data_IF_322820254455
#
_entry.id   IF_322820254455
#
_cell.length_a   1.000
_cell.length_b   1.000
_cell.length_c   1.000
_cell.angle_alpha   90.00
_cell.angle_beta   90.00
_cell.angle_gamma   90.00
#
_symmetry.space_group_name_H-M   'P 1'
#
loop_
_entity.id
_entity.type
_entity.pdbx_description
1 polymer ?
#
# COMPACT_ATOMS: atom_id res chain seq x y z
N UNK A 1 53.82 10.46 -49.03
CA UNK A 1 53.38 11.63 -47.99
C UNK A 1 52.01 12.29 -48.68
N UNK A 2 51.52 12.06 -49.90
CA UNK A 2 50.33 12.45 -49.67
C UNK A 2 49.62 11.08 -49.52
N UNK A 3 49.60 9.94 -49.56
CA UNK A 3 48.53 8.67 -48.46
C UNK A 3 48.35 8.63 -47.89
N UNK A 4 48.74 9.44 -46.80
CA UNK A 4 48.90 9.68 -45.04
C UNK A 4 48.19 10.47 -45.08
N UNK A 5 48.36 11.62 -45.55
CA UNK A 5 47.04 13.12 -45.59
C UNK A 5 45.55 12.44 -45.91
N UNK A 6 45.47 11.61 -46.63
CA UNK A 6 43.89 11.06 -47.15
C UNK A 6 43.52 10.38 -46.12
N UNK A 7 44.78 9.14 -45.44
CA UNK A 7 43.92 8.12 -44.38
C UNK A 7 43.32 9.01 -43.27
N UNK A 8 44.19 9.72 -42.68
CA UNK A 8 44.15 10.70 -41.59
C UNK A 8 42.64 11.58 -41.64
N UNK A 9 42.47 12.25 -42.86
CA UNK A 9 41.18 12.78 -43.45
C UNK A 9 39.69 12.51 -43.24
N UNK A 10 40.38 10.84 -43.95
CA UNK A 10 38.62 10.01 -43.82
C UNK A 10 38.23 9.59 -41.99
N UNK A 11 39.29 8.95 -41.74
CA UNK A 11 39.37 8.64 -39.96
C UNK A 11 38.93 10.00 -39.51
N UNK A 12 39.22 11.29 -39.70
CA UNK A 12 38.84 12.21 -38.92
C UNK A 12 37.45 12.48 -39.14
N UNK A 13 37.09 12.30 -40.48
CA UNK A 13 35.67 12.47 -41.26
C UNK A 13 34.93 11.47 -40.58
N UNK A 14 35.03 10.29 -40.38
CA UNK A 14 34.56 9.08 -39.76
C UNK A 14 33.96 9.70 -38.67
N UNK A 15 35.26 9.46 -37.52
CA UNK A 15 35.20 10.39 -36.60
C UNK A 15 34.33 11.99 -36.14
N UNK A 16 34.44 12.36 -36.94
CA UNK A 16 32.90 13.75 -37.02
C UNK A 16 32.04 13.58 -37.28
N UNK A 17 31.47 12.60 -38.78
CA UNK A 17 30.33 11.62 -38.81
C UNK A 17 29.32 10.87 -37.27
N UNK A 18 30.59 10.32 -37.05
CA UNK A 18 30.04 9.12 -35.64
C UNK A 18 30.12 10.34 -34.58
N UNK A 19 30.41 11.40 -34.23
CA UNK A 19 30.34 12.13 -33.26
C UNK A 19 29.25 13.41 -33.87
N UNK A 20 28.59 13.06 -35.21
CA UNK A 20 27.64 14.26 -35.18
C UNK A 20 26.11 12.86 -35.66
N UNK A 21 26.69 11.74 -35.39
CA UNK A 21 25.38 10.66 -35.11
C UNK A 21 25.19 10.56 -33.50
N UNK A 22 26.39 11.07 -32.49
CA UNK A 22 26.21 10.88 -30.98
C UNK A 22 25.89 11.79 -30.84
N UNK A 23 25.90 13.17 -31.51
CA UNK A 23 25.77 14.52 -31.24
C UNK A 23 24.25 15.22 -32.02
N UNK A 24 23.75 14.01 -32.33
CA UNK A 24 22.22 14.35 -32.10
C UNK A 24 22.04 14.22 -30.93
N UNK A 25 21.90 15.02 -30.19
CA UNK A 25 21.89 15.26 -28.71
C UNK A 25 20.59 14.78 -28.41
N UNK A 26 20.19 13.80 -27.97
CA UNK A 26 18.71 13.05 -27.46
C UNK A 26 18.08 14.51 -27.18
N UNK A 27 17.02 14.91 -27.87
CA UNK A 27 15.86 15.84 -27.34
C UNK A 27 14.68 14.51 -27.53
N UNK A 28 14.65 14.07 -26.68
CA UNK A 28 13.53 13.47 -26.64
C UNK A 28 12.18 13.98 -27.64
N UNK A 29 11.93 12.95 -28.28
CA UNK A 29 10.47 13.73 -29.22
C UNK A 29 9.34 13.62 -28.11
N UNK A 30 9.47 15.11 -27.77
CA UNK A 30 8.28 15.31 -26.46
C UNK A 30 7.09 15.42 -26.99
N UNK A 31 6.82 15.33 -28.68
CA UNK A 31 5.17 15.18 -29.45
C UNK A 31 4.53 14.10 -28.62
N UNK A 32 5.09 12.93 -28.31
CA UNK A 32 4.04 12.03 -27.44
C UNK A 32 4.18 12.52 -26.10
N UNK A 33 4.37 12.65 -25.60
CA UNK A 33 4.39 13.07 -24.07
C UNK A 33 3.33 14.50 -23.86
N UNK A 34 3.56 15.31 -24.77
CA UNK A 34 2.60 16.28 -25.08
C UNK A 34 1.56 16.05 -25.26
N UNK A 35 0.91 15.30 -26.46
CA UNK A 35 -0.07 14.42 -26.87
C UNK A 35 -0.85 13.90 -25.58
N UNK A 36 0.11 13.03 -24.78
CA UNK A 36 -0.29 12.53 -23.51
C UNK A 36 -1.19 13.50 -22.78
N UNK A 37 -0.53 14.29 -22.32
CA UNK A 37 -0.88 15.86 -21.60
C UNK A 37 -2.33 16.06 -21.96
N UNK A 38 -2.35 16.27 -23.26
CA UNK A 38 -3.57 16.81 -23.46
C UNK A 38 -4.62 15.92 -23.96
N UNK A 39 -4.88 14.62 -24.07
CA UNK A 39 -5.36 13.82 -23.56
C UNK A 39 -5.96 13.51 -22.08
N UNK A 40 -5.56 13.24 -21.60
CA UNK A 40 -5.49 13.67 -20.14
C UNK A 40 -6.25 14.97 -19.79
N UNK A 41 -6.08 15.91 -19.83
CA UNK A 41 -6.72 17.28 -20.08
C UNK A 41 -8.51 16.96 -20.89
N UNK A 42 -8.19 16.19 -21.57
CA UNK A 42 -9.97 16.06 -22.55
C UNK A 42 -10.29 15.13 -22.20
N UNK A 43 -9.78 14.24 -20.87
CA UNK A 43 -10.57 13.29 -20.20
C UNK A 43 -10.10 11.63 -20.62
N UNK A 44 -9.39 11.92 -21.87
CA UNK A 44 -9.11 10.38 -22.79
C UNK A 44 -7.95 9.73 -22.07
N UNK A 45 -8.73 9.01 -20.70
CA UNK A 45 -7.24 8.12 -20.49
C UNK A 45 -6.84 7.55 -21.56
N UNK A 46 -7.54 6.63 -21.87
CA UNK A 46 -7.28 5.58 -22.93
C UNK A 46 -6.08 5.88 -23.68
N UNK A 47 -6.23 7.20 -24.70
CA UNK A 47 -5.73 7.55 -25.36
C UNK A 47 -4.40 8.20 -24.87
N UNK A 48 -4.39 8.99 -23.31
CA UNK A 48 -3.24 9.34 -22.90
C UNK A 48 -2.07 8.08 -22.62
N UNK A 49 -3.00 6.95 -21.80
CA UNK A 49 -1.85 5.53 -22.26
C UNK A 49 -0.52 5.34 -23.10
N UNK A 50 -1.28 5.37 -24.20
CA UNK A 50 -0.79 5.22 -25.23
C UNK A 50 0.28 6.32 -25.71
N UNK A 51 0.05 7.20 -25.48
CA UNK A 51 1.31 8.40 -25.95
C UNK A 51 2.33 8.28 -24.86
N UNK A 52 2.26 7.79 -23.47
CA UNK A 52 2.64 7.78 -22.39
C UNK A 52 3.94 6.39 -22.62
N UNK A 53 3.09 5.23 -22.87
CA UNK A 53 3.50 4.18 -23.08
C UNK A 53 4.81 4.32 -25.04
N UNK A 54 4.10 5.21 -25.54
CA UNK A 54 5.22 5.59 -26.86
C UNK A 54 6.39 6.28 -26.26
N UNK A 55 6.24 7.45 -25.72
CA UNK A 55 7.57 7.86 -24.57
C UNK A 55 8.32 7.26 -23.97
N UNK A 56 7.74 6.34 -22.92
CA UNK A 56 8.39 5.89 -22.06
C UNK A 56 9.07 4.39 -23.01
N UNK A 57 8.48 4.07 -23.81
CA UNK A 57 9.43 2.85 -25.03
C UNK A 57 10.72 3.46 -25.06
N UNK A 58 11.09 4.87 -25.50
CA UNK A 58 12.11 5.73 -25.86
C UNK A 58 13.33 6.01 -24.41
N UNK A 59 12.60 5.65 -23.27
CA UNK A 59 12.76 6.41 -22.28
C UNK A 59 12.26 5.48 -20.76
N UNK A 60 13.03 4.27 -20.70
CA UNK A 60 11.55 3.87 -19.79
C UNK A 60 11.80 4.29 -18.26
N UNK A 61 13.06 4.95 -17.72
CA UNK A 61 13.62 5.52 -16.70
C UNK A 61 13.16 6.93 -16.35
N UNK A 62 12.96 7.67 -17.19
CA UNK A 62 12.26 8.88 -16.74
C UNK A 62 11.15 8.97 -15.70
N UNK A 63 11.19 9.02 -14.70
CA UNK A 63 11.11 9.14 -12.85
C UNK A 63 9.73 10.32 -13.36
N UNK A 64 9.84 11.18 -14.09
CA UNK A 64 9.17 12.28 -13.72
C UNK A 64 7.80 11.89 -14.74
N UNK A 65 7.97 11.49 -15.34
CA UNK A 65 7.01 11.13 -16.69
C UNK A 65 6.63 9.72 -15.88
N UNK A 66 7.15 8.87 -15.94
CA UNK A 66 6.88 7.47 -15.50
C UNK A 66 5.78 7.78 -14.01
N UNK A 67 6.09 8.55 -13.26
CA UNK A 67 5.10 9.32 -11.85
C UNK A 67 3.99 9.92 -12.73
N UNK A 68 4.01 10.59 -13.54
CA UNK A 68 2.99 11.08 -14.04
C UNK A 68 1.80 10.14 -14.46
N UNK A 69 2.59 9.32 -15.51
CA UNK A 69 1.59 7.98 -16.04
C UNK A 69 0.90 6.92 -15.40
N UNK A 70 1.83 6.94 -13.93
CA UNK A 70 1.39 6.15 -12.76
C UNK A 70 0.08 6.84 -12.44
N UNK A 71 0.03 7.86 -11.84
CA UNK A 71 -1.25 9.21 -11.73
C UNK A 71 -2.20 9.07 -12.55
N UNK A 72 -2.25 8.94 -13.61
CA UNK A 72 -3.01 8.89 -15.09
C UNK A 72 -3.78 7.34 -15.42
N UNK A 73 -3.10 6.23 -14.60
CA UNK A 73 -3.41 4.96 -14.55
C UNK A 73 -4.49 5.15 -13.20
N UNK A 74 -4.25 5.59 -12.45
CA UNK A 74 -4.55 5.56 -10.58
C UNK A 74 -6.19 6.30 -11.26
N UNK A 75 -6.13 7.39 -12.01
CA UNK A 75 -7.40 8.41 -12.16
C UNK A 75 -7.98 7.73 -12.65
N UNK A 76 -7.80 6.71 -14.35
CA UNK A 76 -8.62 6.20 -15.17
C UNK A 76 -9.00 4.85 -14.21
N UNK A 77 -8.36 4.40 -13.60
CA UNK A 77 -8.97 2.92 -12.40
C UNK A 77 -10.23 3.58 -11.32
N UNK A 78 -9.54 5.21 -10.60
CA UNK A 78 -10.99 5.29 -10.17
C UNK A 78 -11.66 5.91 -10.97
N UNK A 79 -12.61 5.92 -12.10
CA UNK A 79 -13.32 6.60 -13.20
C UNK A 79 -13.87 4.84 -13.76
N UNK A 80 -13.65 4.07 -14.44
CA UNK A 80 -13.57 3.16 -15.18
C UNK A 80 -13.61 1.90 -14.48
N UNK A 81 -12.64 1.56 -13.08
CA UNK A 81 -12.16 0.18 -12.84
C UNK A 81 -11.23 -0.12 -13.70
N UNK A 82 -10.51 -1.45 -13.21
CA UNK A 82 -10.27 -1.99 -14.20
C UNK A 82 -8.79 -2.58 -13.30
N UNK A 83 -7.69 -3.12 -14.19
CA UNK A 83 -6.28 -3.35 -14.17
C UNK A 83 -5.32 -2.85 -13.01
N UNK A 84 -4.60 -2.84 -11.68
CA UNK A 84 -4.22 -2.22 -10.59
C UNK A 84 -2.57 -2.66 -10.95
N UNK A 85 -2.37 -4.11 -11.88
CA UNK A 85 -0.95 -4.53 -12.75
C UNK A 85 -0.51 -3.53 -12.79
N UNK A 86 -1.12 -2.58 -14.18
CA UNK A 86 0.27 -1.73 -14.56
C UNK A 86 0.50 -0.70 -13.33
N UNK A 87 -0.49 0.00 -12.79
CA UNK A 87 0.15 0.88 -11.65
C UNK A 87 0.88 0.25 -10.56
N UNK A 88 0.89 -0.86 -10.25
CA UNK A 88 1.86 -1.72 -9.15
C UNK A 88 3.41 -1.80 -10.01
N UNK A 89 3.20 -2.25 -11.03
CA UNK A 89 4.64 -2.31 -11.77
C UNK A 89 4.96 -1.23 -12.20
N UNK A 90 4.52 0.25 -12.13
CA UNK A 90 5.40 1.49 -12.31
C UNK A 90 5.55 2.32 -11.30
N UNK A 91 4.75 1.89 -10.05
CA UNK A 91 4.98 2.06 -8.47
C UNK A 91 6.11 1.53 -8.10
N UNK A 92 6.67 0.14 -8.51
CA UNK A 92 7.42 -0.86 -8.31
C UNK A 92 9.15 -0.28 -9.01
N UNK A 93 8.65 -0.31 -10.03
CA UNK A 93 10.18 0.54 -11.08
C UNK A 93 10.52 2.09 -10.37
N UNK A 94 9.56 3.48 -10.07
CA UNK A 94 9.47 4.02 -9.25
C UNK A 94 10.03 3.99 -8.05
N UNK A 95 10.00 3.25 -7.42
CA UNK A 95 10.58 2.72 -5.82
C UNK A 95 12.20 2.54 -5.98
N UNK A 96 12.48 1.54 -7.32
CA UNK A 96 13.47 0.72 -7.82
C UNK A 96 14.74 2.17 -8.07
N UNK A 97 14.33 3.03 -8.78
CA UNK A 97 14.88 4.13 -9.42
C UNK A 97 15.18 5.03 -7.87
N UNK A 98 14.23 5.53 -7.09
CA UNK A 98 14.31 6.49 -6.44
C UNK A 98 13.74 5.98 -4.75
N UNK A 99 14.66 4.90 -4.30
CA UNK A 99 13.54 4.04 -2.92
C UNK A 99 13.26 4.86 -1.99
N UNK A 100 13.98 6.05 -1.34
CA UNK A 100 13.81 7.19 0.00
C UNK A 100 12.78 7.95 -0.39
N UNK A 101 11.45 7.56 -1.68
CA UNK A 101 10.43 8.66 -1.84
C UNK A 101 9.96 8.52 -1.06
N UNK A 102 9.40 9.16 0.21
CA UNK A 102 7.97 8.66 0.79
C UNK A 102 6.64 8.08 0.40
N UNK A 103 6.36 9.09 -1.00
CA UNK A 103 5.52 9.02 -1.87
C UNK A 103 5.17 7.44 -2.25
N UNK A 104 6.19 7.58 -3.29
CA UNK A 104 5.60 5.76 -3.87
C UNK A 104 6.11 4.94 -2.97
N UNK A 105 6.49 4.67 -1.56
CA UNK A 105 6.46 3.78 -0.65
C UNK A 105 5.13 3.95 -0.05
N UNK A 106 4.64 5.05 0.12
CA UNK A 106 2.92 4.83 1.01
C UNK A 106 2.44 4.18 -0.57
N UNK A 107 2.52 4.80 -1.63
CA UNK A 107 1.39 4.24 -2.94
C UNK A 107 1.66 2.99 -3.02
N UNK A 108 2.93 2.48 -3.43
CA UNK A 108 3.32 1.10 -3.38
C UNK A 108 2.86 0.20 -2.79
N UNK A 109 2.83 0.51 -1.36
CA UNK A 109 2.42 -0.31 -0.05
C UNK A 109 0.89 -0.37 0.02
N UNK A 110 -0.08 0.87 -0.47
CA UNK A 110 -1.04 0.68 -0.52
C UNK A 110 -1.54 -0.08 -1.62
N UNK A 111 -0.97 -0.18 -2.59
CA UNK A 111 -1.65 -0.61 -3.89
C UNK A 111 -1.11 -2.57 -3.52
N UNK A 112 -0.30 -2.88 -2.92
CA UNK A 112 0.35 -4.16 -2.84
C UNK A 112 -0.94 -4.80 -2.10
N UNK A 113 -1.40 -3.81 -0.58
CA UNK A 113 -2.41 -4.29 0.76
C UNK A 113 -3.38 -4.61 -0.52
N UNK A 114 -3.83 -3.64 -1.49
CA UNK A 114 -4.79 -4.16 -2.18
C UNK A 114 -4.79 -5.11 -2.91
N UNK A 115 -4.05 -5.59 -3.44
CA UNK A 115 -3.79 -6.71 -4.40
C UNK A 115 -3.71 -7.82 -3.50
N UNK A 116 -3.21 -8.02 -2.07
CA UNK A 116 -3.17 -9.00 -1.25
C UNK A 116 -4.41 -9.08 -0.91
N UNK A 117 -5.11 -8.26 -0.59
CA UNK A 117 -6.50 -8.28 -0.15
C UNK A 117 -7.20 -9.13 -1.10
N UNK A 118 -6.95 -9.22 -2.41
CA UNK A 118 -7.57 -9.26 -3.09
C UNK A 118 -7.61 -11.07 -3.47
N UNK A 119 -6.27 -10.92 -3.39
CA UNK A 119 -5.59 -12.65 -2.98
C UNK A 119 -5.96 -13.41 -2.19
N UNK A 120 -6.08 -12.83 -1.04
CA UNK A 120 -6.78 -13.44 0.42
C UNK A 120 -8.14 -13.81 0.15
N UNK A 121 -9.21 -13.13 -0.40
CA UNK A 121 -10.76 -12.82 -0.77
C UNK A 121 -10.77 -13.77 -1.64
N UNK A 122 -9.70 -14.18 -2.82
CA UNK A 122 -9.96 -15.47 -3.15
C UNK A 122 -8.86 -16.93 -3.06
N UNK A 123 -8.85 -17.29 -1.43
CA UNK A 123 -8.22 -18.31 -1.36
C UNK A 123 -6.75 -18.80 -1.51
N UNK A 124 -5.75 -17.43 -2.40
CA UNK A 124 -4.83 -17.49 -2.57
C UNK A 124 -3.43 -16.96 -1.40
N UNK A 125 -3.94 -17.65 -0.19
CA UNK A 125 -3.29 -17.62 0.68
C UNK A 125 -1.81 -16.81 0.91
N UNK A 126 -1.02 -17.82 0.25
CA UNK A 126 0.36 -17.87 0.31
C UNK A 126 0.78 -16.75 -0.81
N UNK A 127 -0.03 -16.43 -2.00
CA UNK A 127 0.63 -14.91 -2.81
C UNK A 127 -0.13 -13.97 -1.98
N UNK A 128 -1.08 -13.86 -1.41
CA UNK A 128 -0.91 -12.76 -0.45
C UNK A 128 -0.51 -12.39 0.36
N UNK A 129 0.18 -13.78 1.59
CA UNK A 129 1.03 -13.54 2.20
C UNK A 129 2.57 -12.78 1.97
N UNK A 130 3.01 -13.21 0.58
CA UNK A 130 4.01 -12.67 -0.48
C UNK A 130 4.11 -11.30 -0.46
N UNK A 131 2.95 -10.88 -0.73
CA UNK A 131 2.66 -9.43 -1.57
C UNK A 131 2.21 -8.50 -0.27
N UNK A 132 1.71 -9.18 1.01
CA UNK A 132 1.65 -8.48 2.03
C UNK A 132 2.83 -8.09 3.20
N UNK A 133 3.81 -8.90 2.65
CA UNK A 133 5.39 -8.81 3.45
C UNK A 133 5.98 -7.87 2.64
N UNK A 134 5.68 -7.94 0.95
CA UNK A 134 6.47 -7.22 0.63
C UNK A 134 5.72 -5.71 0.71
N UNK A 135 4.52 -5.25 0.74
CA UNK A 135 3.69 -3.74 1.86
C UNK A 135 4.58 -3.50 2.34
N UNK A 136 4.73 -4.34 3.59
CA UNK A 136 5.44 -4.13 5.00
C UNK A 136 6.87 -3.71 4.55
N UNK A 137 7.62 -4.51 4.13
CA UNK A 137 9.58 -4.28 3.18
C UNK A 137 8.93 -2.79 2.80
N UNK A 138 8.64 -2.19 1.66
CA UNK A 138 8.58 -0.98 1.18
C UNK A 138 8.05 0.12 1.80
N UNK A 139 6.68 -0.10 2.96
CA UNK A 139 6.56 0.96 3.97
C UNK A 139 6.27 0.10 5.37
N UNK A 140 7.59 0.32 6.20
CA UNK A 140 7.71 -0.48 7.11
C UNK A 140 6.90 0.45 8.29
N UNK A 141 6.17 2.02 7.94
CA UNK A 141 5.54 2.34 8.79
C UNK A 141 4.33 2.44 8.75
N UNK A 142 3.93 2.22 7.60
CA UNK A 142 2.31 1.59 7.09
C UNK A 142 1.91 0.43 8.09
N UNK A 143 1.14 1.11 9.05
CA UNK A 143 0.61 -0.46 10.16
C UNK A 143 -0.41 -1.33 9.06
N UNK A 144 -1.11 -0.48 8.39
CA UNK A 144 -2.07 -0.92 7.48
C UNK A 144 -2.04 -2.23 6.67
N UNK A 145 -0.23 -2.32 6.32
CA UNK A 145 -0.08 -3.61 5.57
C UNK A 145 0.06 -4.76 6.96
N UNK A 146 0.92 -4.69 7.92
CA UNK A 146 1.18 -5.46 9.13
C UNK A 146 -0.46 -5.89 9.79
N UNK A 147 -1.38 -5.06 9.46
CA UNK A 147 -2.42 -5.20 10.24
C UNK A 147 -3.23 -6.33 9.45
N UNK A 148 -3.19 -6.26 7.72
CA UNK A 148 -3.78 -6.90 7.19
C UNK A 148 -2.92 -8.75 6.82
N UNK A 149 -1.83 -8.65 7.45
CA UNK A 149 -0.70 -9.45 7.49
C UNK A 149 -1.30 -10.56 8.56
N UNK A 150 -1.41 -9.82 9.11
CA UNK A 150 -2.39 -10.22 10.60
C UNK A 150 -3.69 -11.03 11.10
N UNK A 151 -4.98 -10.45 10.00
CA UNK A 151 -5.54 -11.00 9.57
C UNK A 151 -5.88 -12.15 8.80
N UNK A 152 -4.45 -11.89 7.84
CA UNK A 152 -4.64 -13.20 6.84
C UNK A 152 -3.73 -14.36 7.72
N UNK A 153 -3.02 -14.26 8.66
CA UNK A 153 -2.75 -15.64 9.83
C UNK A 153 -4.14 -16.00 10.78
N UNK A 154 -4.83 -14.68 11.09
CA UNK A 154 -5.83 -15.30 12.05
C UNK A 154 -6.82 -16.20 10.84
N UNK A 155 -7.18 -15.78 9.62
CA UNK A 155 -8.04 -16.65 8.77
C UNK A 155 -7.29 -18.58 8.83
N UNK A 156 -6.16 -18.09 8.57
CA UNK A 156 -5.59 -19.24 8.97
C UNK A 156 -5.35 -20.53 9.75
N UNK A 157 -5.73 -19.89 11.04
CA UNK A 157 -5.84 -20.36 12.39
C UNK A 157 -4.42 -20.18 13.60
N UNK A 158 -4.04 -19.12 12.65
CA UNK A 158 -2.18 -18.92 13.45
C UNK A 158 -2.36 -18.04 14.01
N UNK A 159 -3.03 -18.45 15.24
CA UNK A 159 -3.27 -17.46 16.43
C UNK A 159 -1.73 -16.03 16.83
N UNK A 160 -0.94 -17.13 16.54
CA UNK A 160 0.73 -16.51 17.67
C UNK A 160 0.69 -15.55 16.47
N UNK A 161 0.75 -15.56 15.32
CA UNK A 161 1.46 -15.55 14.33
C UNK A 161 0.64 -13.90 13.70
N UNK A 162 -0.43 -13.80 13.81
CA UNK A 162 -1.59 -12.87 13.95
C UNK A 162 -1.47 -12.07 15.28
N UNK A 163 -1.48 -12.34 16.57
CA UNK A 163 -1.09 -11.83 17.78
C UNK A 163 0.07 -10.85 17.51
N UNK A 164 1.32 -11.20 16.23
CA UNK A 164 2.68 -10.55 16.51
C UNK A 164 2.32 -9.85 15.36
N UNK A 165 1.51 -10.12 14.28
CA UNK A 165 1.54 -8.56 13.62
C UNK A 165 0.74 -7.64 13.87
N UNK A 166 -0.39 -8.03 14.44
CA UNK A 166 -1.34 -6.84 15.11
C UNK A 166 -0.61 -6.07 16.16
N UNK A 167 0.26 -6.90 17.11
CA UNK A 167 0.77 -6.18 17.90
C UNK A 167 2.25 -4.85 17.53
N UNK A 168 2.33 -5.54 16.13
CA UNK A 168 3.69 -4.83 15.37
C UNK A 168 2.81 -3.76 14.48
N UNK A 169 1.87 -3.96 14.30
CA UNK A 169 0.59 -2.96 13.45
C UNK A 169 0.46 -1.88 14.42
N UNK A 170 -0.14 -2.28 15.75
CA UNK A 170 -0.31 -1.07 16.94
C UNK A 170 0.85 -0.29 17.24
N UNK A 171 1.94 -0.54 17.16
CA UNK A 171 2.78 0.02 17.67
C UNK A 171 3.16 1.13 16.50
N UNK A 172 2.92 1.09 15.51
CA UNK A 172 2.67 2.34 14.35
C UNK A 172 1.70 3.17 14.58
N UNK A 173 0.73 2.91 15.63
CA UNK A 173 -0.18 3.99 15.98
C UNK A 173 -1.39 3.83 14.79
N UNK A 174 -1.47 3.15 14.17
CA UNK A 174 -2.69 3.50 13.18
C UNK A 174 -4.27 3.93 13.71
N UNK A 175 -4.39 4.98 13.27
CA UNK A 175 -5.71 4.92 13.32
C UNK A 175 -7.19 3.91 12.10
N UNK A 176 -6.99 2.74 12.86
CA UNK A 176 -7.79 1.60 12.93
C UNK A 176 -8.39 0.52 13.92
N UNK A 177 -9.69 1.02 14.23
CA UNK A 177 -10.24 0.54 15.18
C UNK A 177 -10.21 -1.09 15.26
N UNK A 178 -10.51 -1.47 14.18
CA UNK A 178 -11.03 -2.89 13.48
C UNK A 178 -9.35 -3.45 14.62
N UNK A 179 -8.28 -2.46 14.15
CA UNK A 179 -7.11 -2.91 14.70
C UNK A 179 -7.05 -3.67 16.44
N UNK A 180 -7.82 -2.53 17.36
CA UNK A 180 -7.71 -2.56 18.89
C UNK A 180 -8.59 -3.51 19.06
N UNK A 181 -9.78 -3.83 18.32
CA UNK A 181 -10.82 -4.56 19.07
C UNK A 181 -9.78 -6.33 18.67
N UNK A 182 -9.68 -6.68 17.89
CA UNK A 182 -9.36 -7.67 17.54
C UNK A 182 -7.45 -8.16 18.58
N UNK A 183 -6.69 -7.22 18.92
CA UNK A 183 -5.86 -7.11 19.26
C UNK A 183 -6.40 -7.39 21.09
N UNK A 184 -7.32 -6.49 21.37
CA UNK A 184 -8.12 -6.53 22.80
C UNK A 184 -9.12 -7.87 23.07
N UNK A 185 -9.57 -8.72 22.06
CA UNK A 185 -9.99 -10.21 22.28
C UNK A 185 -8.55 -10.98 22.00
N UNK A 186 -7.89 -10.77 21.30
CA UNK A 186 -6.44 -11.97 21.55
C UNK A 186 -5.92 -11.93 23.21
N UNK A 187 -6.40 -10.38 24.07
CA UNK A 187 -5.51 -10.01 25.25
C UNK A 187 -6.34 -10.97 26.54
N UNK A 188 -7.92 -10.56 25.80
CA UNK A 188 -8.96 -11.43 26.28
C UNK A 188 -9.10 -12.60 26.61
N UNK A 189 -8.59 -13.04 25.41
CA UNK A 189 -8.66 -14.99 25.32
C UNK A 189 -7.07 -15.28 25.70
N UNK A 190 -6.54 -14.58 26.22
CA UNK A 190 -5.05 -15.02 26.93
C UNK A 190 -5.23 -14.50 28.21
N UNK A 191 -5.94 -14.10 28.78
CA UNK A 191 -6.67 -13.57 30.04
C UNK A 191 -5.72 -12.71 30.83
N UNK A 192 -5.20 -11.51 29.67
CA UNK A 192 -4.66 -10.31 30.29
C UNK A 192 -5.38 -9.37 30.21
N UNK A 193 -6.73 -9.09 31.09
CA UNK A 193 -7.58 -8.01 31.07
C UNK A 193 -6.85 -6.52 31.10
N UNK A 194 -6.10 -6.79 32.10
CA UNK A 194 -5.76 -5.09 32.22
C UNK A 194 -5.17 -4.63 30.82
N UNK A 195 -4.50 -5.30 29.96
CA UNK A 195 -4.50 -5.36 28.63
C UNK A 195 -5.76 -5.15 27.63
N UNK A 196 -6.30 -5.96 27.36
CA UNK A 196 -7.91 -6.35 26.65
C UNK A 196 -8.57 -4.71 27.14
N UNK A 197 -8.82 -4.73 28.50
CA UNK A 197 -9.72 -3.03 28.58
C UNK A 197 -8.82 -1.70 28.12
N UNK A 198 -7.54 -1.77 28.36
CA UNK A 198 -6.97 -0.50 28.02
C UNK A 198 -6.90 -0.31 26.40
N UNK A 199 -6.63 -1.68 24.95
CA UNK A 199 -6.66 -1.69 24.04
C UNK A 199 -7.93 -1.28 23.60
N UNK A 200 -8.75 -2.19 24.14
CA UNK A 200 -10.15 -2.26 23.86
C UNK A 200 -10.99 -0.65 23.65
N UNK A 201 -10.53 -0.06 24.61
CA UNK A 201 -10.77 1.55 25.01
C UNK A 201 -10.27 2.26 24.27
N UNK A 202 -8.92 1.73 23.28
CA UNK A 202 -8.96 2.66 22.10
C UNK A 202 -9.81 2.61 20.95
N UNK A 203 -10.69 1.37 21.01
CA UNK A 203 -11.62 1.39 19.89
C UNK A 203 -12.75 2.62 19.86
N UNK A 204 -13.19 3.11 21.36
CA UNK A 204 -13.66 3.92 21.50
C UNK A 204 -13.56 4.90 21.69
N UNK A 205 -12.33 5.22 21.68
CA UNK A 205 -11.68 6.53 21.48
C UNK A 205 -11.11 7.08 19.85
N UNK A 206 -11.00 5.89 19.26
CA UNK A 206 -11.04 6.23 17.74
C UNK A 206 -11.68 6.03 16.65
N UNK A 207 -13.20 5.62 17.21
CA UNK A 207 -14.18 5.34 16.42
C UNK A 207 -15.39 6.44 16.00
N UNK A 208 -14.52 7.76 16.59
CA UNK A 208 -14.99 9.05 15.80
C UNK A 208 -16.47 8.67 15.41
N UNK A 209 -17.11 8.99 14.62
CA UNK A 209 -19.08 8.88 14.24
C UNK A 209 -19.14 7.34 13.77
N UNK A 210 -18.20 6.64 13.68
CA UNK A 210 -18.35 5.10 13.48
C UNK A 210 -18.96 4.63 14.83
N UNK A 211 -20.03 4.05 14.79
CA UNK A 211 -20.12 3.48 16.05
C UNK A 211 -20.08 1.85 15.85
N UNK A 212 -19.81 1.58 15.08
CA UNK A 212 -20.02 0.22 14.31
C UNK A 212 -19.49 -1.19 15.45
N UNK A 213 -18.47 -0.76 15.80
CA UNK A 213 -17.80 -1.87 16.76
C UNK A 213 -17.52 -1.68 17.89
N UNK A 214 -18.13 -0.25 18.44
CA UNK A 214 -18.42 0.22 20.06
C UNK A 214 -19.43 -1.14 21.02
N UNK A 215 -20.23 -1.78 20.70
CA UNK A 215 -20.41 -2.95 21.07
C UNK A 215 -19.74 -3.64 21.54
N UNK A 216 -19.05 -4.08 20.36
CA UNK A 216 -17.86 -5.85 20.61
C UNK A 216 -16.73 -4.75 21.40
N UNK A 217 -16.28 -3.55 21.54
CA UNK A 217 -15.61 -3.25 22.44
C UNK A 217 -16.05 -2.96 23.64
N UNK A 218 -17.53 -2.71 23.98
CA UNK A 218 -17.63 -2.51 25.36
C UNK A 218 -17.70 -3.80 25.66
N UNK A 219 -18.59 -5.04 24.99
CA UNK A 219 -18.85 -6.50 25.79
C UNK A 219 -17.21 -7.02 25.74
N UNK A 220 -15.56 -6.77 25.20
CA UNK A 220 -14.82 -6.81 25.94
C UNK A 220 -14.50 -6.54 26.99
N UNK A 221 -14.77 -4.95 27.05
CA UNK A 221 -14.48 -4.61 28.43
C UNK A 221 -14.77 -4.97 29.45
N UNK A 222 -16.36 -5.16 29.46
CA UNK A 222 -17.46 -6.01 30.53
C UNK A 222 -16.74 -7.34 30.74
N UNK A 223 -16.38 -8.11 30.28
CA UNK A 223 -16.13 -9.25 30.14
C UNK A 223 -14.63 -9.41 30.79
N UNK A 224 -13.89 -8.74 30.91
CA UNK A 224 -13.04 -8.17 31.09
C UNK A 224 -12.58 -7.80 32.49
N UNK A 225 -13.96 -6.61 32.77
CA UNK A 225 -14.13 -6.10 34.30
C UNK A 225 -14.53 -7.46 35.23
N UNK A 226 -15.39 -8.07 34.57
CA UNK A 226 -16.31 -9.49 35.04
C UNK A 226 -15.44 -10.34 35.38
N UNK A 227 -14.35 -10.48 34.37
CA UNK A 227 -13.42 -11.56 35.09
C UNK A 227 -12.45 -11.56 36.08
N UNK A 228 -11.99 -9.94 36.30
CA UNK A 228 -11.17 -9.63 37.56
C UNK A 228 -12.15 -9.29 38.76
N UNK A 229 -13.33 -9.50 38.49
CA UNK A 229 -14.40 -9.20 39.91
C UNK A 229 -14.75 -7.54 39.97
N UNK A 230 -14.84 -7.00 39.21
CA UNK A 230 -15.02 -5.45 39.51
C UNK A 230 -16.60 -5.71 38.64
N UNK A 231 -17.68 -5.78 39.53
CA UNK A 231 -18.80 -6.55 38.72
C UNK A 231 -19.57 -4.99 38.46
N UNK A 232 -18.99 -3.73 39.49
CA UNK A 232 -19.66 -2.31 38.82
C UNK A 232 -19.26 -1.62 37.89
N UNK A 233 -17.58 -1.90 37.42
CA UNK A 233 -17.63 -1.80 36.52
C UNK A 233 -17.74 -2.36 34.85
N UNK A 234 -17.94 -3.74 35.32
CA UNK A 234 -18.51 -4.81 34.25
C UNK A 234 -20.10 -4.59 33.89
N UNK A 235 -20.58 -4.37 34.81
CA UNK A 235 -22.15 -3.81 34.55
C UNK A 235 -22.15 -2.55 33.65
N UNK A 236 -21.50 -1.65 33.84
CA UNK A 236 -21.70 -0.33 33.58
C UNK A 236 -21.15 -0.39 31.88
N UNK A 237 -19.96 -1.27 31.65
CA UNK A 237 -19.48 -1.71 30.16
C UNK A 237 -20.22 -2.88 29.63
N UNK A 238 -21.09 -3.44 30.10
CA UNK A 238 -22.23 -4.08 29.68
C UNK A 238 -23.60 -3.76 29.17
N UNK A 239 -23.72 -2.07 29.48
CA UNK A 239 -25.06 -1.38 29.32
C UNK A 239 -24.75 -0.99 27.66
N UNK A 240 -23.71 -0.42 28.24
CA UNK A 240 -23.19 0.37 26.77
C UNK A 240 -22.74 -0.79 25.52
N UNK A 241 -22.74 -2.32 25.82
CA UNK A 241 -22.61 -2.98 24.94
C UNK A 241 -23.90 -2.95 24.14
N UNK A 242 -24.67 -3.19 25.08
CA UNK A 242 -26.21 -3.55 24.73
C UNK A 242 -26.79 -5.03 24.47
N UNK A 243 -27.74 -5.58 24.66
CA UNK A 243 -28.77 -6.91 24.81
C UNK A 243 -27.75 -8.58 24.43
N UNK A 244 -27.36 -7.90 23.28
CA UNK A 244 -26.13 -8.84 22.55
C UNK A 244 -24.85 -9.73 22.89
N UNK A 245 -24.42 -8.72 24.51
CA UNK A 245 -23.43 -9.30 24.93
C UNK A 245 -23.56 -10.02 26.15
N UNK A 246 -22.98 -11.22 25.85
CA UNK A 246 -23.00 -12.21 26.95
C UNK A 246 -21.28 -12.29 27.67
N UNK A 247 -21.59 -12.00 28.99
CA UNK A 247 -21.04 -12.16 30.28
C UNK A 247 -20.83 -13.10 30.50
N UNK A 248 -19.95 -14.15 29.70
CA UNK A 248 -19.84 -16.07 30.44
C UNK A 248 -20.04 -15.62 31.62
N UNK A 249 -20.34 -17.46 31.76
CA UNK A 249 -20.37 -17.95 33.26
C UNK A 249 -18.96 -17.94 33.77
#
# INVERSE_FOLDING_TARGET
MRSLLRLVTIEMFLLVLLILSVASCADSDSRPLDAARSAVRDGDFARAVGFYQEYLGGQPDDYDVLKEYTFTLGERWAYDGGDRGPIITNLEQLYELRPSEEDVQGLLSLMLVREGQAGAEAGRFEEAEKIYRRAVAVNPEAGLAQYNLGMLYDEQGKADEAFAQYRAAAAKRPQIPDLYLRLGEVYLGRGDFDRAIVTLSLVVELSGVSTYLLPQAHCGIARSYHSKGMMAEAAGAHELAGDDCELGS
#
